data_IF_841526323395
#
_entry.id   IF_841526323395
#
_cell.length_a   1.000
_cell.length_b   1.000
_cell.length_c   1.000
_cell.angle_alpha   90.00
_cell.angle_beta   90.00
_cell.angle_gamma   90.00
#
_symmetry.space_group_name_H-M   'P 1'
#
loop_
_entity.id
_entity.type
_entity.pdbx_description
1 polymer ?
#
# COMPACT_ATOMS: atom_id res chain seq x y z
N UNK A 1 -24.40 14.73 -70.27
CA UNK A 1 -25.23 14.70 -68.88
C UNK A 1 -24.76 13.37 -67.53
N UNK A 2 -25.31 12.38 -68.45
CA UNK A 2 -25.33 10.53 -67.69
C UNK A 2 -23.81 10.51 -66.66
N UNK A 3 -23.19 10.99 -67.99
CA UNK A 3 -21.19 10.57 -67.58
C UNK A 3 -21.01 11.90 -66.70
N UNK A 4 -21.10 12.93 -66.38
CA UNK A 4 -20.54 13.82 -65.95
C UNK A 4 -21.65 13.26 -63.83
N UNK A 5 -22.40 13.02 -64.32
CA UNK A 5 -23.44 12.34 -62.80
C UNK A 5 -22.90 11.22 -62.25
N UNK A 6 -22.34 10.03 -62.82
CA UNK A 6 -21.46 8.70 -62.58
C UNK A 6 -20.20 9.41 -62.14
N UNK A 7 -19.79 10.31 -62.62
CA UNK A 7 -18.31 10.38 -61.89
C UNK A 7 -18.25 11.20 -60.56
N UNK A 8 -19.08 12.06 -60.79
CA UNK A 8 -19.72 12.98 -59.18
C UNK A 8 -19.61 11.95 -58.35
N UNK A 9 -20.75 11.26 -58.61
CA UNK A 9 -20.86 9.83 -57.65
C UNK A 9 -19.70 9.33 -57.11
N UNK A 10 -18.79 8.78 -57.86
CA UNK A 10 -18.08 8.00 -57.61
C UNK A 10 -16.75 8.85 -56.66
N UNK A 11 -16.27 10.09 -56.65
CA UNK A 11 -15.63 10.80 -56.34
C UNK A 11 -16.35 10.84 -54.88
N UNK A 12 -17.51 11.07 -54.61
CA UNK A 12 -18.39 11.44 -53.32
C UNK A 12 -17.97 9.60 -52.50
N UNK A 13 -18.15 8.67 -52.87
CA UNK A 13 -18.23 7.78 -52.18
C UNK A 13 -16.58 7.59 -52.00
N UNK A 14 -15.38 7.80 -52.62
CA UNK A 14 -14.61 7.35 -52.63
C UNK A 14 -13.87 8.30 -51.45
N UNK A 15 -14.56 9.70 -51.00
CA UNK A 15 -14.27 10.40 -50.10
C UNK A 15 -14.80 10.38 -48.91
N UNK A 16 -16.20 9.13 -48.69
CA UNK A 16 -17.06 8.94 -48.13
C UNK A 16 -16.17 7.70 -47.29
N UNK A 17 -15.75 6.82 -48.09
CA UNK A 17 -14.37 6.38 -47.54
C UNK A 17 -13.34 5.92 -46.96
N UNK A 18 -12.62 7.30 -47.46
CA UNK A 18 -11.04 7.64 -47.00
C UNK A 18 -11.60 9.02 -45.31
N UNK A 19 -12.87 8.88 -45.53
CA UNK A 19 -13.01 9.60 -43.51
C UNK A 19 -14.06 8.34 -42.96
N UNK A 20 -13.82 7.57 -42.99
CA UNK A 20 -14.45 6.48 -42.23
C UNK A 20 -13.42 5.66 -41.66
N UNK A 21 -12.18 5.34 -43.04
CA UNK A 21 -11.30 4.73 -42.48
C UNK A 21 -10.20 5.35 -41.27
N UNK A 22 -10.28 6.88 -41.76
CA UNK A 22 -9.40 8.13 -40.60
C UNK A 22 -10.04 7.63 -38.84
N UNK A 23 -11.45 8.02 -39.40
CA UNK A 23 -12.26 8.14 -37.34
C UNK A 23 -11.85 6.09 -36.89
N UNK A 24 -12.02 5.85 -37.45
CA UNK A 24 -11.98 4.02 -37.25
C UNK A 24 -9.85 3.78 -36.68
N UNK A 25 -9.00 4.40 -37.47
CA UNK A 25 -7.39 4.60 -36.95
C UNK A 25 -7.24 4.98 -36.04
N UNK A 26 -7.98 6.22 -35.80
CA UNK A 26 -7.80 7.52 -34.61
C UNK A 26 -8.52 6.63 -33.22
N UNK A 27 -9.38 6.25 -33.51
CA UNK A 27 -10.47 5.57 -32.50
C UNK A 27 -9.52 4.69 -32.27
N UNK A 28 -8.69 3.69 -32.54
CA UNK A 28 -7.79 2.72 -32.67
C UNK A 28 -6.55 2.80 -32.22
N UNK A 29 -5.58 4.16 -32.18
CA UNK A 29 -4.72 4.79 -31.85
C UNK A 29 -4.85 5.08 -30.17
N UNK A 30 -6.24 5.95 -30.23
CA UNK A 30 -6.69 5.95 -28.79
C UNK A 30 -7.21 5.40 -27.49
N UNK A 31 -7.42 3.79 -28.01
CA UNK A 31 -7.54 2.75 -27.30
C UNK A 31 -6.44 2.25 -27.26
N UNK A 32 -5.22 2.24 -27.47
CA UNK A 32 -4.29 1.73 -27.76
C UNK A 32 -3.43 2.48 -26.38
N UNK A 33 -3.23 3.99 -26.85
CA UNK A 33 -2.71 4.57 -25.66
C UNK A 33 -3.65 4.59 -24.06
N UNK A 34 -4.50 4.27 -24.53
CA UNK A 34 -5.39 4.27 -23.12
C UNK A 34 -4.81 2.80 -22.61
N UNK A 35 -4.59 2.21 -23.10
CA UNK A 35 -4.47 0.26 -22.83
C UNK A 35 -3.15 0.56 -22.22
N UNK A 36 -1.90 0.94 -22.89
CA UNK A 36 -0.27 1.26 -22.38
C UNK A 36 -0.53 2.30 -21.36
N UNK A 37 -1.35 2.92 -21.06
CA UNK A 37 -1.55 4.02 -20.15
C UNK A 37 -1.94 3.05 -18.64
N UNK A 38 -2.74 2.52 -19.07
CA UNK A 38 -3.41 1.81 -18.07
C UNK A 38 -2.30 0.18 -17.66
N UNK A 39 -1.70 -0.72 -18.43
CA UNK A 39 -0.64 -1.17 -18.68
C UNK A 39 0.95 -0.40 -18.00
N UNK A 40 0.83 0.98 -18.23
CA UNK A 40 1.71 1.60 -17.48
C UNK A 40 1.81 1.31 -15.84
N UNK A 41 0.64 2.10 -15.70
CA UNK A 41 0.14 2.68 -14.32
C UNK A 41 0.31 1.38 -13.43
N UNK A 42 0.12 -0.17 -13.71
CA UNK A 42 0.50 -1.30 -12.99
C UNK A 42 1.47 -1.73 -12.86
N UNK A 43 2.68 -1.26 -13.54
CA UNK A 43 4.05 -1.55 -13.64
C UNK A 43 4.87 -1.00 -12.40
N UNK A 44 4.12 -0.35 -11.35
CA UNK A 44 5.36 0.58 -10.89
C UNK A 44 5.92 -0.33 -9.85
N UNK A 45 7.07 -0.23 -9.54
CA UNK A 45 8.39 -1.00 -8.97
C UNK A 45 7.98 -1.01 -7.95
N UNK A 46 8.00 -1.81 -6.89
CA UNK A 46 8.40 -1.89 -5.18
C UNK A 46 9.57 -1.33 -5.03
N UNK A 47 9.18 0.11 -4.05
CA UNK A 47 10.34 0.17 -2.93
C UNK A 47 10.31 -0.49 -1.92
N UNK A 48 11.51 -0.91 -1.10
CA UNK A 48 11.57 -1.20 0.01
C UNK A 48 12.62 -0.75 0.79
N UNK A 49 12.18 -0.36 1.70
CA UNK A 49 12.53 0.44 3.24
C UNK A 49 12.67 -0.92 4.22
N UNK A 50 14.30 -0.56 5.10
CA UNK A 50 14.91 -1.36 5.68
C UNK A 50 14.57 -0.25 7.10
N UNK A 51 13.79 -0.16 8.27
CA UNK A 51 14.29 0.27 9.58
C UNK A 51 15.60 0.55 10.40
N UNK A 52 15.70 -1.18 10.56
CA UNK A 52 17.00 -1.24 11.08
C UNK A 52 17.86 -2.30 9.99
N UNK A 53 18.51 -2.20 8.78
CA UNK A 53 18.98 -2.55 7.82
C UNK A 53 19.88 -4.15 8.30
N UNK A 54 20.43 -3.74 9.36
CA UNK A 54 21.49 -5.39 9.68
C UNK A 54 20.52 -6.46 10.79
N UNK A 55 19.52 -5.89 10.96
CA UNK A 55 18.61 -6.66 11.68
C UNK A 55 17.51 -7.35 10.78
N UNK A 56 17.01 -6.64 10.12
CA UNK A 56 16.03 -7.04 9.06
C UNK A 56 16.70 -8.11 7.56
N UNK A 57 17.68 -7.55 7.72
CA UNK A 57 18.89 -8.70 6.74
C UNK A 57 19.29 -10.42 7.27
N UNK A 58 19.18 -9.70 8.58
CA UNK A 58 19.27 -11.27 9.44
C UNK A 58 18.33 -12.05 9.30
N UNK A 59 17.51 -11.21 9.80
CA UNK A 59 15.72 -11.93 9.55
C UNK A 59 15.40 -12.40 8.81
N UNK A 60 15.94 -11.92 7.37
CA UNK A 60 15.49 -11.83 6.07
C UNK A 60 13.94 -11.29 5.52
N UNK A 61 13.85 -9.91 5.86
CA UNK A 61 12.50 -9.45 5.86
C UNK A 61 12.69 -7.88 5.26
N UNK A 62 11.97 -6.91 5.02
CA UNK A 62 11.98 -5.49 4.66
C UNK A 62 10.91 -5.09 5.78
N UNK A 63 11.12 -4.28 6.08
CA UNK A 63 10.18 -3.70 6.78
C UNK A 63 9.11 -2.59 6.57
N UNK A 64 9.01 -2.22 5.33
CA UNK A 64 8.22 -1.70 4.85
C UNK A 64 8.17 -1.95 2.99
N UNK A 65 7.25 -2.04 1.81
CA UNK A 65 7.18 -1.95 0.81
C UNK A 65 6.15 -1.41 0.16
N UNK A 66 6.38 0.08 -0.65
CA UNK A 66 5.55 0.93 -1.67
C UNK A 66 5.81 0.67 -2.85
N UNK A 67 4.31 0.04 -3.11
CA UNK A 67 3.77 0.24 -4.65
C UNK A 67 3.11 1.52 -4.81
N UNK A 68 3.46 2.26 -5.70
CA UNK A 68 2.46 3.12 -6.36
C UNK A 68 2.23 3.79 -4.80
N UNK A 69 0.72 3.80 -4.42
CA UNK A 69 -0.02 4.73 -3.34
C UNK A 69 -0.21 3.79 -2.42
N UNK A 70 0.52 2.75 -2.33
CA UNK A 70 0.17 1.24 -0.98
C UNK A 70 1.13 1.38 -0.82
N UNK A 71 1.07 1.60 0.63
CA UNK A 71 2.80 0.81 1.58
C UNK A 71 1.73 0.21 2.36
N UNK A 72 2.79 -1.18 2.62
CA UNK A 72 2.57 -2.54 3.48
C UNK A 72 3.74 -2.37 4.40
N UNK A 73 3.25 -1.95 5.29
CA UNK A 73 4.36 -2.40 6.76
C UNK A 73 4.26 -3.75 7.25
N UNK A 74 5.42 -4.05 7.25
CA UNK A 74 5.66 -5.87 8.32
C UNK A 74 5.50 -5.36 9.74
N UNK A 75 4.95 -6.39 10.84
CA UNK A 75 5.02 -6.23 11.83
C UNK A 75 6.09 -5.55 12.76
N UNK A 76 5.52 -4.44 13.70
CA UNK A 76 6.96 -3.89 14.51
C UNK A 76 6.34 -5.16 15.98
N UNK A 77 7.39 -4.74 16.56
CA UNK A 77 7.88 -5.53 17.85
C UNK A 77 8.96 -4.42 18.67
N UNK A 78 8.45 -4.65 19.86
CA UNK A 78 9.32 -3.66 20.80
C UNK A 78 10.38 -4.27 20.79
N UNK A 79 11.72 -3.44 20.09
CA UNK A 79 12.86 -4.05 20.24
C UNK A 79 14.12 -2.46 20.25
N UNK A 80 15.18 -2.95 20.47
CA UNK A 80 16.03 -1.54 20.03
C UNK A 80 16.82 -1.87 18.49
N UNK A 81 17.65 -0.70 18.60
CA UNK A 81 18.09 -0.74 17.16
C UNK A 81 19.42 -2.16 16.90
N UNK A 82 19.79 -3.39 18.20
CA UNK A 82 20.80 -3.40 18.00
C UNK A 82 19.47 -4.90 17.43
N UNK A 83 17.99 -5.02 18.07
CA UNK A 83 17.46 -6.09 17.96
C UNK A 83 17.03 -6.86 19.27
N UNK A 84 17.45 -6.31 19.95
CA UNK A 84 17.07 -7.09 21.27
C UNK A 84 16.09 -6.46 21.93
N UNK A 85 14.83 -7.51 22.18
CA UNK A 85 13.70 -7.13 22.87
C UNK A 85 13.67 -5.81 24.27
N UNK A 86 12.95 -5.38 24.15
CA UNK A 86 12.55 -4.07 25.18
C UNK A 86 11.55 -4.05 25.93
N UNK A 87 11.47 -3.65 27.16
CA UNK A 87 10.13 -3.55 27.91
C UNK A 87 9.38 -4.75 28.10
N UNK A 88 10.82 -5.87 28.34
CA UNK A 88 10.24 -7.41 28.70
C UNK A 88 8.80 -7.16 29.84
N UNK A 89 7.72 -8.24 29.42
CA UNK A 89 6.53 -8.22 30.50
C UNK A 89 5.93 -7.07 30.60
N UNK A 90 6.12 -6.10 29.90
CA UNK A 90 5.60 -4.95 30.06
C UNK A 90 4.43 -4.59 28.30
N UNK A 91 3.77 -5.14 28.27
CA UNK A 91 2.55 -4.94 27.02
C UNK A 91 2.33 -3.80 26.62
N UNK A 92 1.69 -3.36 27.54
CA UNK A 92 1.73 -1.17 27.09
C UNK A 92 2.48 -0.73 27.00
N UNK A 93 3.80 -0.65 27.67
CA UNK A 93 5.19 -0.28 27.07
C UNK A 93 5.49 -0.84 25.61
N UNK A 94 5.45 -1.87 25.20
CA UNK A 94 5.59 -2.72 24.11
C UNK A 94 4.90 -2.45 22.70
N UNK A 95 3.14 -1.93 22.95
CA UNK A 95 2.46 -1.91 22.03
C UNK A 95 2.66 -0.05 21.58
N UNK A 96 3.57 0.64 23.00
CA UNK A 96 3.86 2.39 22.31
C UNK A 96 5.05 2.27 21.77
N UNK A 97 5.93 1.33 21.73
CA UNK A 97 7.70 1.33 21.13
C UNK A 97 7.07 0.90 19.48
N UNK A 98 6.03 -0.18 19.77
CA UNK A 98 5.69 -0.81 18.23
C UNK A 98 5.04 0.48 17.45
N UNK A 99 4.25 1.16 18.51
CA UNK A 99 3.72 2.76 16.98
C UNK A 99 4.73 3.62 17.01
N UNK A 100 5.99 3.70 17.93
CA UNK A 100 6.80 4.66 17.84
C UNK A 100 7.63 4.01 16.92
N UNK A 101 7.80 2.86 16.36
CA UNK A 101 8.39 2.83 15.30
C UNK A 101 7.83 2.82 13.71
N UNK A 102 6.64 2.02 14.22
CA UNK A 102 5.43 2.70 12.81
C UNK A 102 5.47 3.81 12.43
N UNK A 103 5.54 4.95 13.52
CA UNK A 103 5.30 6.20 13.33
C UNK A 103 6.62 6.66 12.14
N UNK A 104 8.05 6.31 12.71
CA UNK A 104 8.89 6.36 12.01
C UNK A 104 9.16 6.00 10.60
N UNK A 105 8.63 4.65 9.98
CA UNK A 105 8.36 4.59 8.68
C UNK A 105 7.19 5.04 7.95
N UNK A 106 6.31 5.65 8.40
CA UNK A 106 5.12 6.21 7.86
C UNK A 106 5.74 7.70 7.87
N UNK A 107 6.74 7.99 8.67
CA UNK A 107 7.25 9.63 8.49
C UNK A 107 8.23 9.38 6.93
N UNK A 108 9.04 8.05 6.59
CA UNK A 108 9.51 8.19 6.01
C UNK A 108 9.27 8.18 4.41
N UNK A 109 8.10 7.62 4.55
CA UNK A 109 7.15 7.97 3.35
C UNK A 109 5.98 9.22 3.29
N UNK A 110 6.23 10.39 3.97
CA UNK A 110 5.70 11.31 4.06
C UNK A 110 3.80 11.25 4.89
N UNK A 111 3.53 10.03 5.16
CA UNK A 111 2.47 9.46 5.82
C UNK A 111 2.09 10.13 7.12
N UNK A 112 0.70 9.51 7.84
CA UNK A 112 0.46 9.56 9.33
C UNK A 112 0.02 8.66 9.78
N UNK A 113 -0.72 8.27 10.94
CA UNK A 113 -1.83 7.07 11.20
C UNK A 113 -2.94 7.74 10.62
N UNK A 114 -3.34 8.72 9.88
CA UNK A 114 -4.48 9.32 9.25
C UNK A 114 -4.77 8.56 7.82
N UNK A 115 -3.64 8.23 7.73
CA UNK A 115 -3.36 7.33 6.16
C UNK A 115 -3.59 5.93 6.22
N UNK A 116 -4.11 5.08 7.24
CA UNK A 116 -4.00 3.93 7.90
C UNK A 116 -5.05 3.28 7.40
N UNK A 117 -4.79 2.69 6.32
CA UNK A 117 -6.38 1.81 6.08
C UNK A 117 -6.46 0.23 6.99
N UNK A 118 -5.44 -0.42 7.45
CA UNK A 118 -5.40 -1.56 8.00
C UNK A 118 -4.83 -1.20 8.95
N UNK A 119 -5.20 -2.04 10.04
CA UNK A 119 -4.14 -2.20 11.59
C UNK A 119 -4.42 -3.65 11.69
N UNK A 120 -3.68 -4.69 12.08
CA UNK A 120 -3.54 -6.19 12.32
C UNK A 120 -2.73 -5.93 13.36
N UNK A 121 -2.78 -6.72 15.17
CA UNK A 121 -2.37 -6.91 15.61
C UNK A 121 -2.55 -8.01 16.49
N UNK A 122 -1.17 -8.83 16.69
CA UNK A 122 -1.05 -9.89 17.06
C UNK A 122 -0.36 -9.94 18.35
N UNK A 123 -0.98 -10.62 19.34
CA UNK A 123 -0.74 -10.56 20.65
C UNK A 123 -1.16 -12.41 21.42
N UNK A 124 0.51 -12.18 22.71
CA UNK A 124 0.55 -13.47 23.63
C UNK A 124 -0.55 -13.53 24.52
N UNK A 125 -1.06 -12.12 24.80
CA UNK A 125 -2.35 -11.97 25.75
C UNK A 125 -3.30 -11.23 25.63
N UNK A 126 -4.28 -11.25 25.05
CA UNK A 126 -4.88 -10.86 24.45
C UNK A 126 -6.04 -9.79 25.64
N UNK A 127 -6.27 -10.75 26.91
CA UNK A 127 -6.75 -9.80 27.82
C UNK A 127 -5.77 -8.77 28.58
N UNK A 128 -4.41 -8.73 28.50
CA UNK A 128 -3.61 -7.60 28.23
C UNK A 128 -3.74 -6.40 27.22
N UNK A 129 -3.79 -6.76 26.10
CA UNK A 129 -3.73 -5.83 25.56
C UNK A 129 -4.94 -5.46 25.40
N UNK A 130 -6.76 -5.98 25.62
CA UNK A 130 -7.50 -4.89 25.55
C UNK A 130 -7.56 -4.28 27.18
N UNK A 131 -6.57 -4.45 27.90
CA UNK A 131 -6.44 -3.45 29.08
C UNK A 131 -5.92 -2.23 28.32
N UNK A 132 -4.86 -2.15 27.17
CA UNK A 132 -4.37 -1.40 27.32
C UNK A 132 -4.61 -0.78 25.97
N UNK A 133 -5.91 -1.49 24.90
CA UNK A 133 -5.98 -0.91 23.57
C UNK A 133 -6.65 0.62 23.19
N UNK A 134 -7.55 1.19 24.64
CA UNK A 134 -7.52 2.48 24.38
C UNK A 134 -6.50 3.64 24.33
N UNK A 135 -5.24 3.30 24.23
CA UNK A 135 -4.13 3.95 23.66
C UNK A 135 -4.25 4.15 22.03
N UNK A 136 -5.04 3.01 21.37
CA UNK A 136 -4.82 3.27 20.11
C UNK A 136 -5.82 4.67 19.83
N UNK A 137 -6.63 5.34 20.88
CA UNK A 137 -7.47 6.64 20.74
C UNK A 137 -6.60 7.65 20.52
N UNK A 138 -5.49 7.78 21.36
CA UNK A 138 -4.10 8.57 20.76
C UNK A 138 -3.17 8.82 19.93
N UNK A 139 -3.50 7.23 18.84
CA UNK A 139 -2.65 7.15 17.92
C UNK A 139 -4.04 7.59 16.35
N UNK A 140 -5.08 6.93 16.71
CA UNK A 140 -6.00 6.92 15.45
C UNK A 140 -7.05 8.18 15.98
N UNK A 141 -6.95 9.59 15.74
CA UNK A 141 -7.56 10.86 16.32
C UNK A 141 -8.82 11.11 15.34
N UNK A 142 -8.87 10.61 13.94
CA UNK A 142 -9.50 11.13 13.05
C UNK A 142 -10.92 9.81 12.71
N UNK A 143 -10.05 8.99 12.73
CA UNK A 143 -11.07 7.27 12.01
C UNK A 143 -9.88 6.35 12.30
N UNK A 144 -10.40 5.29 13.05
CA UNK A 144 -10.04 4.00 13.31
C UNK A 144 -9.58 3.25 12.16
N UNK A 145 -8.45 2.96 11.81
CA UNK A 145 -8.58 1.52 10.28
C UNK A 145 -9.03 0.20 10.61
N UNK A 146 -9.59 -0.41 9.65
CA UNK A 146 -10.02 -1.36 9.63
C UNK A 146 -9.01 -2.72 10.35
N UNK A 147 -9.11 -3.74 10.42
CA UNK A 147 -8.62 -5.13 11.10
C UNK A 147 -8.82 -6.03 11.87
N UNK A 148 -8.00 -6.63 12.68
CA UNK A 148 -8.10 -7.72 12.88
C UNK A 148 -7.09 -7.71 14.41
N UNK A 149 -7.41 -8.24 15.36
CA UNK A 149 -6.67 -8.31 16.82
C UNK A 149 -6.80 -10.06 16.87
N UNK A 150 -5.71 -10.79 16.83
CA UNK A 150 -5.66 -12.24 16.84
C UNK A 150 -4.63 -11.86 18.08
N UNK A 151 -5.54 -13.22 19.11
CA UNK A 151 -4.44 -14.05 19.63
C UNK A 151 -3.42 -15.32 19.22
N UNK A 152 -2.19 -15.20 19.41
CA UNK A 152 -1.67 -15.91 18.67
C UNK A 152 -0.56 -16.58 20.55
N UNK A 153 0.03 -17.96 19.82
CA UNK A 153 0.56 -18.80 21.04
C UNK A 153 2.04 -18.67 20.87
N UNK A 154 2.77 -17.61 20.14
CA UNK A 154 4.30 -17.18 20.23
C UNK A 154 4.34 -16.19 19.05
N UNK A 155 5.19 -15.43 19.72
CA UNK A 155 5.38 -14.35 18.34
C UNK A 155 7.19 -15.21 18.24
N UNK A 156 7.98 -14.12 16.94
CA UNK A 156 9.17 -14.73 16.61
C UNK A 156 10.20 -15.14 17.56
N UNK A 157 10.20 -13.75 19.15
CA UNK A 157 11.24 -13.84 20.14
C UNK A 157 10.28 -14.30 21.44
N UNK A 158 10.40 -14.64 22.71
CA UNK A 158 9.49 -15.45 23.32
C UNK A 158 9.21 -13.69 23.97
N UNK A 159 10.08 -12.99 24.40
CA UNK A 159 9.84 -11.93 25.00
C UNK A 159 9.23 -10.81 24.77
N UNK A 160 8.76 -10.96 23.09
CA UNK A 160 7.74 -10.20 22.59
C UNK A 160 6.14 -10.93 22.59
N UNK A 161 5.32 -10.13 23.36
CA UNK A 161 3.90 -9.81 23.90
C UNK A 161 2.92 -9.38 22.51
N UNK A 162 3.45 -8.36 21.72
CA UNK A 162 2.42 -7.37 21.08
C UNK A 162 3.38 -7.57 19.71
N UNK A 163 2.28 -7.48 18.12
CA UNK A 163 3.00 -7.08 17.37
C UNK A 163 1.79 -6.35 16.24
N UNK A 164 2.31 -5.32 15.78
CA UNK A 164 1.31 -4.78 14.97
C UNK A 164 2.30 -4.31 13.33
N UNK A 165 1.12 -4.61 12.46
CA UNK A 165 1.44 -4.40 10.95
C UNK A 165 0.52 -3.17 10.57
N UNK A 166 0.65 -2.97 9.84
CA UNK A 166 -0.38 -1.48 8.69
C UNK A 166 -0.41 -1.78 7.31
N UNK A 167 -1.32 -1.76 6.94
CA UNK A 167 -1.56 -1.22 5.56
C UNK A 167 -2.04 0.59 5.44
N UNK A 168 -1.38 1.03 4.22
CA UNK A 168 -1.18 2.25 4.15
C UNK A 168 -1.60 2.92 2.64
N UNK A 169 -2.57 3.74 2.32
CA UNK A 169 -3.06 3.93 1.17
C UNK A 169 -3.08 5.79 1.17
N UNK A 170 -2.05 6.00 0.34
CA UNK A 170 -2.02 7.85 0.65
C UNK A 170 -2.27 7.79 -1.30
N UNK A 171 -3.67 8.77 -1.43
CA UNK A 171 -3.63 9.21 -2.95
C UNK A 171 -2.67 10.30 -2.98
N UNK A 172 -2.68 10.36 -4.27
CA UNK A 172 -2.04 11.53 -4.75
C UNK A 172 -2.38 13.12 -4.89
#
# INVERSE_FOLDING_TARGET
MKKLIIQLTLIATLFALTFTNQSCEQKEKETIKDIENVVVARSEKPEYFLLRPEVEKAYGYSHAVKIGNDIKISGAVSMDDEGNPTAIGNLGQQMKNCYADLEKILKHYGCTFDDVVVENVFTTDMALFLENAAYRSEIYTKQFPTGSWLGVKELAVPEFMIEIELEVHKPE
#
